data_IF_591846992210
#
_entry.id   IF_591846992210
#
_cell.length_a   1.000
_cell.length_b   1.000
_cell.length_c   1.000
_cell.angle_alpha   90.00
_cell.angle_beta   90.00
_cell.angle_gamma   90.00
#
_symmetry.space_group_name_H-M   'P 1'
#
loop_
_entity.id
_entity.type
_entity.pdbx_description
1 polymer ?
#
# COMPACT_ATOMS: atom_id res chain seq x y z
N UNK A 1 0.91 -6.98 39.23
CA UNK A 1 0.05 -7.20 38.08
C UNK A 1 -1.77 -7.66 38.82
N UNK A 2 -2.03 -7.22 37.72
CA UNK A 2 -3.80 -7.57 38.47
C UNK A 2 -3.93 -9.10 37.81
N UNK A 3 -4.80 -9.65 37.96
CA UNK A 3 -5.39 -10.97 37.68
C UNK A 3 -5.64 -11.06 36.52
N UNK A 4 -6.68 -10.36 35.79
CA UNK A 4 -6.71 -10.04 34.39
C UNK A 4 -5.55 -9.78 34.27
N UNK A 5 -4.66 -9.12 33.98
CA UNK A 5 -3.43 -8.80 32.88
C UNK A 5 -2.53 -10.18 33.16
N UNK A 6 -2.88 -10.85 33.85
CA UNK A 6 -2.09 -12.34 34.49
C UNK A 6 -3.02 -12.99 33.41
N UNK A 7 -4.03 -13.47 33.43
CA UNK A 7 -4.90 -13.89 32.49
C UNK A 7 -3.92 -13.76 31.05
N UNK A 8 -4.38 -12.52 31.07
CA UNK A 8 -4.12 -12.19 29.17
C UNK A 8 -2.28 -12.57 28.73
N UNK A 9 -1.65 -12.60 29.83
CA UNK A 9 -0.50 -12.88 29.18
C UNK A 9 -0.27 -14.52 29.17
N UNK A 10 -1.05 -15.34 30.03
CA UNK A 10 -0.69 -16.66 29.82
C UNK A 10 -1.56 -17.23 28.91
N UNK A 11 -2.13 -16.67 27.98
CA UNK A 11 -3.10 -17.07 26.79
C UNK A 11 -2.21 -17.26 25.94
N UNK A 12 -2.23 -18.90 25.57
CA UNK A 12 -1.80 -18.85 24.17
C UNK A 12 -2.64 -19.01 23.13
N UNK A 13 -2.48 -17.81 22.10
CA UNK A 13 -2.83 -17.74 20.80
C UNK A 13 -2.07 -18.08 19.87
N UNK A 14 -2.61 -19.02 18.85
CA UNK A 14 -1.92 -19.34 17.85
C UNK A 14 -2.00 -18.18 17.09
N UNK A 15 -0.84 -18.13 15.66
CA UNK A 15 -0.62 -16.98 14.68
C UNK A 15 -1.62 -15.93 14.69
N UNK A 16 -1.83 -14.91 14.74
CA UNK A 16 -2.95 -14.33 14.71
C UNK A 16 -2.91 -14.39 13.20
N UNK A 17 -4.32 -14.27 12.67
CA UNK A 17 -4.16 -14.27 11.20
C UNK A 17 -4.35 -13.03 10.71
N UNK A 18 -4.35 -11.60 11.65
CA UNK A 18 -4.08 -10.81 10.92
C UNK A 18 -2.65 -10.08 11.44
N UNK A 19 -1.60 -11.13 11.59
CA UNK A 19 -0.40 -10.77 11.87
C UNK A 19 0.27 -9.69 10.26
N UNK A 20 1.11 -9.34 10.79
CA UNK A 20 2.05 -7.87 9.86
C UNK A 20 3.21 -9.24 9.17
N UNK A 21 3.53 -10.02 9.31
CA UNK A 21 4.45 -10.91 8.55
C UNK A 21 3.75 -11.24 7.05
N UNK A 22 2.87 -10.98 6.42
CA UNK A 22 3.24 -11.50 5.08
C UNK A 22 2.71 -10.01 4.22
N UNK A 23 2.58 -8.79 5.27
CA UNK A 23 2.29 -7.31 4.79
C UNK A 23 3.72 -7.02 4.65
N UNK A 24 4.51 -7.09 6.00
CA UNK A 24 6.27 -6.86 5.75
C UNK A 24 6.84 -7.83 5.00
N UNK A 25 6.92 -8.81 4.24
CA UNK A 25 6.89 -9.59 3.16
C UNK A 25 7.25 -9.30 1.72
N UNK A 26 5.30 -8.96 1.34
CA UNK A 26 5.27 -8.21 0.68
C UNK A 26 6.06 -6.40 0.27
N UNK A 27 6.00 -5.57 1.44
CA UNK A 27 6.89 -4.30 1.49
C UNK A 27 8.02 -4.48 0.94
N UNK A 28 9.05 -5.83 1.84
CA UNK A 28 10.53 -6.05 1.46
C UNK A 28 10.34 -6.36 0.14
N UNK A 29 9.36 -7.36 -0.55
CA UNK A 29 9.60 -7.55 -1.62
C UNK A 29 9.63 -6.51 -2.86
N UNK A 30 9.24 -5.22 -2.21
CA UNK A 30 9.35 -4.41 -3.55
C UNK A 30 10.41 -3.00 -2.64
N UNK A 31 10.98 -3.40 -1.88
CA UNK A 31 12.21 -2.88 -1.92
C UNK A 31 11.55 -1.54 -0.90
N UNK A 32 10.35 -1.63 -0.52
CA UNK A 32 9.78 -0.47 0.48
C UNK A 32 9.59 0.93 -0.51
N UNK A 33 9.55 1.13 -1.58
CA UNK A 33 9.56 1.95 -2.67
C UNK A 33 8.91 1.87 -3.34
N UNK A 34 7.66 2.43 -3.95
CA UNK A 34 6.80 3.09 -4.18
C UNK A 34 6.10 4.28 -5.77
N UNK A 35 6.44 3.60 -6.50
CA UNK A 35 5.93 4.93 -7.82
C UNK A 35 4.76 4.83 -8.12
N UNK A 36 3.90 5.17 -9.00
CA UNK A 36 2.73 5.18 -9.29
C UNK A 36 2.18 4.17 -9.96
N UNK A 37 0.95 3.75 -9.79
CA UNK A 37 0.56 2.40 -10.96
C UNK A 37 -0.14 3.58 -11.91
N UNK A 38 0.25 3.21 -13.16
CA UNK A 38 -0.77 4.32 -14.08
C UNK A 38 -0.32 3.24 -15.04
N UNK A 39 -1.70 3.06 -16.34
CA UNK A 39 -1.72 2.29 -17.69
C UNK A 39 -1.20 0.94 -17.56
N UNK A 40 -1.77 0.01 -16.37
CA UNK A 40 -1.32 -0.59 -15.88
C UNK A 40 -0.04 -1.67 -15.24
N UNK A 41 0.78 0.03 -15.21
CA UNK A 41 2.20 -0.33 -14.84
C UNK A 41 2.41 0.46 -13.95
N UNK A 42 3.85 0.12 -13.01
CA UNK A 42 4.58 0.67 -11.99
C UNK A 42 5.14 1.90 -12.61
N UNK A 43 5.43 3.09 -12.71
CA UNK A 43 6.28 4.14 -12.67
C UNK A 43 7.78 3.82 -12.05
N UNK A 44 8.81 4.26 -12.21
CA UNK A 44 9.98 4.40 -11.28
C UNK A 44 9.92 5.58 -10.41
N UNK A 45 9.68 4.92 -9.25
CA UNK A 45 9.62 6.04 -8.00
C UNK A 45 10.91 6.99 -8.01
N UNK A 46 10.27 8.29 -7.70
CA UNK A 46 10.96 9.60 -7.64
C UNK A 46 10.47 10.13 -6.57
N UNK A 47 10.81 11.74 -6.30
CA UNK A 47 10.28 12.29 -4.99
C UNK A 47 9.68 11.66 -4.31
N UNK A 48 10.23 11.11 -3.22
CA UNK A 48 9.02 10.52 -2.22
C UNK A 48 9.01 11.19 -0.80
N UNK A 49 8.14 10.46 -0.13
CA UNK A 49 8.15 11.21 1.48
C UNK A 49 7.61 9.90 2.36
N UNK A 50 7.98 9.56 3.28
CA UNK A 50 8.02 8.55 3.97
C UNK A 50 6.26 8.12 4.54
N UNK A 51 5.77 7.22 4.43
CA UNK A 51 4.70 6.47 4.79
C UNK A 51 5.21 6.05 6.40
N UNK A 52 4.53 6.17 7.58
CA UNK A 52 4.68 5.60 9.07
C UNK A 52 4.08 4.60 9.47
N UNK A 53 4.29 3.77 10.36
CA UNK A 53 3.26 3.20 10.98
C UNK A 53 2.35 3.73 12.39
N UNK A 54 1.30 4.17 12.55
CA UNK A 54 1.14 5.58 13.26
C UNK A 54 1.34 4.63 14.44
N UNK A 55 1.22 3.43 15.23
CA UNK A 55 1.69 2.65 16.08
C UNK A 55 2.90 2.31 16.46
N UNK A 56 3.79 2.64 16.10
CA UNK A 56 4.94 2.56 16.42
C UNK A 56 5.79 4.06 16.12
N UNK A 57 6.05 4.65 15.28
CA UNK A 57 6.42 5.26 14.66
C UNK A 57 7.36 4.95 13.28
N UNK A 58 7.90 3.94 12.87
CA UNK A 58 8.72 3.22 12.12
C UNK A 58 8.07 3.70 10.60
N UNK A 59 8.64 3.96 9.70
CA UNK A 59 9.01 3.87 8.30
C UNK A 59 8.63 2.89 7.75
N UNK A 60 7.32 2.80 7.15
CA UNK A 60 6.72 1.28 6.90
C UNK A 60 7.27 1.50 4.81
N UNK A 61 7.23 2.58 4.41
CA UNK A 61 7.78 2.42 3.22
C UNK A 61 7.90 3.95 2.50
N UNK A 62 8.74 4.23 1.23
CA UNK A 62 8.92 5.63 0.66
C UNK A 62 7.69 5.60 -0.98
N UNK A 63 6.44 7.16 -0.28
CA UNK A 63 5.58 6.78 -1.37
C UNK A 63 6.30 7.76 -2.50
N UNK A 64 5.81 7.13 -3.83
CA UNK A 64 6.04 8.95 -4.11
C UNK A 64 5.82 9.84 -4.23
N UNK A 65 5.60 11.26 -4.36
CA UNK A 65 4.84 12.44 -4.56
C UNK A 65 4.70 12.51 -5.94
N UNK A 66 3.30 12.66 -6.27
CA UNK A 66 2.71 12.98 -7.61
C UNK A 66 2.85 14.99 -8.00
N UNK A 67 3.58 14.36 -9.17
CA UNK A 67 3.81 15.62 -10.05
C UNK A 67 2.55 15.73 -11.10
N UNK A 68 2.50 17.23 -11.44
CA UNK A 68 1.75 17.58 -12.45
C UNK A 68 2.03 16.50 -13.60
N UNK A 69 2.90 16.27 -14.33
CA UNK A 69 3.04 15.32 -15.00
C UNK A 69 2.44 14.01 -14.78
N UNK A 70 2.99 13.48 -13.64
CA UNK A 70 1.99 12.17 -13.06
C UNK A 70 0.55 12.49 -13.07
N UNK A 71 0.16 12.64 -12.93
CA UNK A 71 -1.19 13.55 -12.90
C UNK A 71 -1.92 13.41 -14.41
N UNK A 72 -0.88 14.43 -15.21
CA UNK A 72 -1.24 14.20 -16.66
C UNK A 72 -1.26 13.10 -17.35
N UNK A 73 -0.46 12.21 -17.08
CA UNK A 73 0.04 10.74 -17.62
C UNK A 73 -1.51 10.20 -16.74
N UNK A 74 -1.77 9.90 -15.69
CA UNK A 74 -2.83 9.12 -15.50
C UNK A 74 -4.36 9.78 -16.19
N UNK A 75 -4.58 10.85 -16.54
CA UNK A 75 -5.64 11.56 -16.76
C UNK A 75 -5.75 11.01 -18.50
N UNK A 76 -4.57 11.03 -18.83
CA UNK A 76 -4.53 10.57 -20.69
C UNK A 76 -4.71 8.90 -20.91
N UNK A 77 -3.88 8.33 -19.85
CA UNK A 77 -4.35 6.69 -19.93
C UNK A 77 -5.87 6.29 -19.14
N UNK A 78 -6.41 7.27 -18.44
CA UNK A 78 -8.10 7.08 -18.01
C UNK A 78 -8.96 7.64 -19.36
N UNK A 79 -8.28 8.34 -20.03
CA UNK A 79 -9.41 8.66 -21.26
C UNK A 79 -9.30 7.89 -22.11
N UNK A 80 -8.11 7.17 -22.78
CA UNK A 80 -8.10 6.08 -23.40
C UNK A 80 -8.56 4.94 -23.09
N UNK A 81 -8.67 4.31 -21.78
CA UNK A 81 -9.44 3.81 -21.41
C UNK A 81 -10.63 4.10 -20.95
N UNK A 82 -11.76 5.15 -21.39
CA UNK A 82 -12.62 5.33 -21.13
C UNK A 82 -13.55 4.56 -22.32
N UNK A 83 -12.97 4.97 -23.61
CA UNK A 83 -14.29 4.76 -24.60
C UNK A 83 -14.12 2.74 -24.85
N UNK A 84 -13.25 2.34 -24.35
CA UNK A 84 -13.67 0.89 -24.54
C UNK A 84 -14.67 0.43 -22.96
N UNK A 85 -14.12 1.31 -22.25
CA UNK A 85 -14.77 0.77 -20.85
C UNK A 85 -16.63 1.00 -20.72
N UNK A 86 -16.83 2.35 -21.21
CA UNK A 86 -18.12 2.84 -21.40
C UNK A 86 -18.98 2.13 -22.40
N UNK A 87 -17.75 1.46 -23.61
CA UNK A 87 -18.95 0.92 -24.51
C UNK A 87 -19.73 -0.66 -24.01
N UNK A 88 -19.00 -0.87 -22.77
CA UNK A 88 -19.19 -1.93 -22.75
C UNK A 88 -20.58 -2.60 -22.08
N UNK A 89 -21.72 -3.25 -21.81
CA UNK A 89 -22.80 -3.52 -21.53
C UNK A 89 -22.57 -3.99 -20.12
N UNK A 90 -23.59 -4.08 -18.99
CA UNK A 90 -23.70 -4.26 -17.71
C UNK A 90 -23.48 -5.95 -17.21
N UNK A 91 -23.34 -6.75 -18.55
CA UNK A 91 -23.43 -8.24 -18.67
C UNK A 91 -22.02 -8.20 -18.31
#
# INVERSE_FOLDING_TARGET
>A
MNKIAQIFQSLEYGPAPEGPEQANAWLDAHDRSFGHFIDGEWTKPGKSFSSDNPATGDSLAQISDGTAEDVDAAVKADRAAFKGWSALSGY
#
